data_IF_380912166252
#
_entry.id   IF_380912166252
#
_cell.length_a   1.000
_cell.length_b   1.000
_cell.length_c   1.000
_cell.angle_alpha   90.00
_cell.angle_beta   90.00
_cell.angle_gamma   90.00
#
_symmetry.space_group_name_H-M   'P 1'
#
loop_
_entity.id
_entity.type
_entity.pdbx_description
1 polymer ?
#
# COMPACT_ATOMS: atom_id res chain seq x y z
N UNK A 1 -11.45 -7.58 2.95
CA UNK A 1 -10.41 -8.09 4.09
C UNK A 1 -11.19 -7.08 5.59
N UNK A 2 -11.46 -5.87 5.16
CA UNK A 2 -12.68 -5.21 6.61
C UNK A 2 -13.39 -5.98 7.22
N UNK A 3 -14.54 -6.82 5.99
CA UNK A 3 -15.52 -7.88 6.44
C UNK A 3 -15.56 -8.97 7.32
N UNK A 4 -13.73 -9.63 6.94
CA UNK A 4 -13.25 -10.42 7.56
C UNK A 4 -12.28 -10.28 9.22
N UNK A 5 -12.63 -9.09 9.58
CA UNK A 5 -12.02 -8.56 10.86
C UNK A 5 -10.56 -8.05 10.89
N UNK A 6 -10.00 -7.81 9.38
CA UNK A 6 -8.65 -7.53 9.71
C UNK A 6 -8.92 -5.69 9.90
N UNK A 7 -7.57 -5.27 9.72
CA UNK A 7 -7.18 -3.88 10.12
C UNK A 7 -6.72 -3.53 8.75
N UNK A 8 -7.37 -2.33 8.13
CA UNK A 8 -6.54 -2.31 6.85
C UNK A 8 -6.38 -0.52 6.87
N UNK A 9 -5.05 -0.27 6.04
CA UNK A 9 -5.15 1.07 5.67
C UNK A 9 -4.96 1.06 3.97
N UNK A 10 -5.37 1.73 3.91
CA UNK A 10 -5.13 2.10 2.06
C UNK A 10 -4.62 3.56 2.24
N UNK A 11 -3.73 3.27 1.50
CA UNK A 11 -2.58 4.21 1.39
C UNK A 11 -2.66 5.25 -0.64
N UNK A 12 -3.36 6.21 -0.94
CA UNK A 12 -3.56 6.77 -2.42
C UNK A 12 -3.09 7.87 -2.46
N UNK A 13 -2.56 8.20 -3.24
CA UNK A 13 -1.70 9.60 -3.72
C UNK A 13 -2.34 10.32 -4.50
N UNK A 14 -3.71 10.44 -5.25
CA UNK A 14 -4.34 11.18 -6.05
C UNK A 14 -5.64 11.80 -5.48
N UNK A 15 -5.32 12.97 -4.52
CA UNK A 15 -6.87 13.11 -3.95
C UNK A 15 -8.18 13.10 -4.79
N UNK A 16 -8.16 13.32 -5.28
CA UNK A 16 -9.56 12.99 -6.48
C UNK A 16 -10.16 11.36 -6.70
N UNK A 17 -9.21 10.79 -5.84
CA UNK A 17 -9.85 9.69 -6.26
C UNK A 17 -9.38 8.48 -3.99
N UNK A 18 -8.93 9.93 -3.53
CA UNK A 18 -9.03 10.21 -1.77
C UNK A 18 -10.68 9.67 -1.46
N UNK A 19 -11.51 8.58 -1.18
CA UNK A 19 -12.51 8.01 -1.12
C UNK A 19 -12.82 7.36 0.02
N UNK A 20 -12.63 7.58 1.65
CA UNK A 20 -12.92 6.99 2.31
C UNK A 20 -14.16 6.31 2.99
N UNK A 21 -15.22 7.23 1.99
CA UNK A 21 -16.79 6.65 2.17
C UNK A 21 -16.88 5.17 1.90
N UNK A 22 -16.02 4.84 0.35
CA UNK A 22 -16.21 3.64 -0.15
C UNK A 22 -15.56 2.29 0.14
N UNK A 23 -14.87 2.93 1.85
CA UNK A 23 -14.24 1.77 2.62
C UNK A 23 -14.26 2.00 4.27
N UNK A 24 -15.70 2.09 4.46
CA UNK A 24 -15.65 2.95 5.98
C UNK A 24 -14.91 2.12 7.07
N UNK A 25 -14.13 1.12 7.01
CA UNK A 25 -13.75 0.24 7.82
C UNK A 25 -11.95 0.01 7.77
N UNK A 26 -12.15 0.57 7.00
CA UNK A 26 -10.47 0.66 6.32
C UNK A 26 -9.92 2.43 7.54
N UNK A 27 -8.66 2.44 7.27
CA UNK A 27 -8.10 3.61 7.68
C UNK A 27 -7.50 3.77 6.38
N UNK A 28 -7.76 5.32 6.27
CA UNK A 28 -7.17 6.19 4.78
C UNK A 28 -5.61 7.07 5.06
N UNK A 29 -4.95 6.89 4.15
CA UNK A 29 -3.79 7.65 4.53
C UNK A 29 -3.66 8.22 3.00
N UNK A 30 -3.68 9.41 2.77
CA UNK A 30 -3.56 10.56 1.79
C UNK A 30 -1.69 11.10 1.11
N UNK A 31 -1.32 9.50 0.66
CA UNK A 31 0.51 9.90 0.84
C UNK A 31 0.91 9.49 -0.80
N UNK A 32 2.55 9.57 -0.84
CA UNK A 32 2.83 8.80 -2.16
C UNK A 32 3.12 7.09 -1.50
N UNK A 33 2.67 5.98 -1.48
CA UNK A 33 3.45 4.98 -1.10
C UNK A 33 5.13 4.75 -2.00
N UNK A 34 5.30 5.48 -2.64
CA UNK A 34 6.82 5.40 -3.52
C UNK A 34 7.86 6.17 -2.11
N UNK A 35 7.10 7.10 -1.37
CA UNK A 35 8.15 7.56 -0.52
C UNK A 35 8.18 7.11 0.75
N UNK A 36 9.65 6.39 1.65
CA UNK A 36 9.89 6.09 2.84
C UNK A 36 9.29 6.65 4.07
N UNK A 37 9.59 8.04 4.18
CA UNK A 37 8.98 8.79 4.74
C UNK A 37 7.37 8.90 5.14
N UNK A 38 6.55 8.75 4.33
CA UNK A 38 5.14 8.22 3.61
C UNK A 38 4.84 7.10 4.58
N UNK A 39 5.79 6.00 4.21
CA UNK A 39 5.35 4.81 4.74
C UNK A 39 5.62 4.49 6.56
N UNK A 40 6.88 5.38 6.72
CA UNK A 40 7.56 5.66 8.36
C UNK A 40 6.19 5.79 8.77
N UNK A 41 5.97 7.04 8.84
CA UNK A 41 3.89 8.09 8.80
C UNK A 41 3.25 6.66 9.19
N UNK A 42 2.86 5.98 8.20
CA UNK A 42 1.91 4.93 7.84
C UNK A 42 1.89 3.82 8.69
N UNK A 43 3.38 4.23 9.64
CA UNK A 43 3.80 2.80 10.46
C UNK A 43 3.83 1.31 9.60
N UNK A 44 4.34 1.45 8.84
CA UNK A 44 4.28 -0.19 7.43
C UNK A 44 4.76 -1.02 8.40
N UNK A 45 6.27 -0.58 9.07
CA UNK A 45 7.21 -1.79 9.93
C UNK A 45 6.44 -2.68 10.32
N UNK A 46 5.16 -2.61 11.43
CA UNK A 46 3.81 -2.97 11.80
C UNK A 46 2.95 -3.71 10.94
N UNK A 47 2.66 -3.80 9.76
CA UNK A 47 1.74 -4.44 9.00
C UNK A 47 2.19 -5.61 8.46
N UNK A 48 1.30 -6.61 9.25
CA UNK A 48 1.92 -8.41 8.76
C UNK A 48 1.64 -8.55 6.91
N UNK A 49 0.76 -7.62 6.35
CA UNK A 49 1.09 -8.01 4.91
C UNK A 49 0.88 -6.40 4.00
N UNK A 50 1.75 -6.35 3.08
CA UNK A 50 1.87 -5.11 2.20
C UNK A 50 1.11 -5.52 0.55
N UNK A 51 0.03 -5.04 0.02
CA UNK A 51 -0.58 -5.22 -1.25
C UNK A 51 0.05 -3.93 -1.77
N UNK A 52 0.64 -3.87 -2.87
CA UNK A 52 0.73 -2.95 -3.92
C UNK A 52 -0.14 -3.11 -5.29
N UNK A 53 -1.54 -2.18 -5.44
CA UNK A 53 -2.46 -2.72 -6.19
C UNK A 53 -2.91 -1.72 -6.96
N UNK A 54 -1.69 -0.49 -7.24
CA UNK A 54 -1.93 0.65 -8.05
C UNK A 54 -2.62 0.07 -9.84
N UNK A 55 -2.72 1.67 -10.37
CA UNK A 55 -2.55 1.15 -12.09
C UNK A 55 -1.22 0.97 -12.31
N UNK A 56 0.17 1.42 -11.58
CA UNK A 56 1.34 1.93 -12.19
C UNK A 56 2.44 0.31 -11.58
N UNK A 57 2.63 -0.37 -12.13
CA UNK A 57 3.30 -1.46 -12.06
C UNK A 57 4.37 -1.58 -11.71
N UNK A 58 5.49 -0.12 -11.66
CA UNK A 58 6.75 0.58 -11.45
C UNK A 58 6.44 0.71 -10.04
N UNK A 59 5.35 1.77 -9.58
CA UNK A 59 4.89 2.09 -8.17
C UNK A 59 4.95 0.78 -7.30
N UNK A 60 4.02 -0.35 -8.12
CA UNK A 60 3.70 -1.13 -7.19
C UNK A 60 5.34 -2.27 -6.92
N UNK A 61 6.09 -2.15 -7.85
CA UNK A 61 7.48 -3.12 -7.61
C UNK A 61 8.52 -2.25 -6.45
N UNK A 62 8.12 -0.51 -6.94
CA UNK A 62 9.35 0.07 -5.93
C UNK A 62 8.70 -0.32 -4.78
N UNK A 63 7.21 0.17 -4.24
CA UNK A 63 6.61 -0.04 -2.82
C UNK A 63 7.15 -1.14 -2.37
N UNK A 64 6.55 -2.60 -3.02
CA UNK A 64 7.18 -3.67 -2.97
C UNK A 64 8.06 -4.10 -2.03
N UNK A 65 9.41 -3.43 -2.98
CA UNK A 65 10.97 -3.57 -2.62
C UNK A 65 11.18 -2.75 -1.42
N UNK A 66 10.63 -1.62 -1.45
CA UNK A 66 10.61 -0.85 0.33
C UNK A 66 10.05 -1.29 1.19
N UNK A 67 8.88 -2.19 1.18
CA UNK A 67 8.31 -2.79 2.09
C UNK A 67 9.08 -4.39 2.49
N UNK A 68 9.88 -4.73 1.56
CA UNK A 68 11.07 -6.16 1.55
C UNK A 68 12.10 -5.55 2.36
N UNK A 69 12.57 -4.27 1.54
CA UNK A 69 14.13 -3.80 2.39
C UNK A 69 14.22 -3.03 3.48
N UNK A 70 13.36 -1.86 3.55
CA UNK A 70 13.00 -1.20 4.49
C UNK A 70 12.64 -1.66 5.72
N UNK A 71 11.52 -2.03 5.36
CA UNK A 71 10.43 -2.34 6.29
C UNK A 71 10.27 -3.64 6.66
N UNK A 72 10.79 -4.40 6.32
CA UNK A 72 10.95 -6.00 6.53
C UNK A 72 9.90 -6.88 6.93
N UNK A 73 8.91 -6.62 5.62
CA UNK A 73 7.04 -7.06 5.42
C UNK A 73 7.57 -8.54 5.51
N UNK A 74 6.51 -9.46 5.95
CA UNK A 74 7.22 -10.58 5.65
C UNK A 74 6.09 -11.23 3.88
N UNK A 75 4.93 -10.82 3.97
CA UNK A 75 4.30 -10.97 3.14
C UNK A 75 4.19 -9.50 1.66
N UNK A 76 4.46 -9.85 1.12
CA UNK A 76 4.28 -8.22 0.27
C UNK A 76 3.83 -9.43 -1.32
N UNK A 77 2.43 -8.74 -1.63
CA UNK A 77 1.65 -9.02 -2.68
C UNK A 77 2.02 -7.61 -3.93
N UNK A 78 2.32 -8.20 -5.51
CA UNK A 78 2.32 -6.78 -6.24
C UNK A 78 1.52 -6.92 -7.30
N UNK A 79 0.92 -5.91 -7.77
CA UNK A 79 0.16 -6.12 -8.50
C UNK A 79 0.91 -5.54 -10.23
N UNK A 80 1.27 -6.70 -10.95
CA UNK A 80 1.96 -6.37 -12.28
C UNK A 80 0.83 -6.79 -13.59
N UNK A 81 0.49 -6.08 -14.74
CA UNK A 81 0.23 -6.40 -15.64
C UNK A 81 1.14 -5.96 -17.04
N UNK A 82 2.36 -5.75 -16.68
CA UNK A 82 2.70 -5.98 -17.72
C UNK A 82 4.02 -6.99 -17.72
N UNK A 83 3.92 -7.91 -18.43
CA UNK A 83 5.24 -9.19 -18.44
C UNK A 83 6.58 -8.97 -18.45
N UNK A 84 6.95 -8.02 -19.38
CA UNK A 84 8.41 -7.57 -19.35
C UNK A 84 9.27 -6.48 -18.42
N UNK A 85 8.37 -6.19 -17.14
CA UNK A 85 9.06 -5.65 -16.13
C UNK A 85 9.46 -7.44 -15.37
#
# INVERSE_FOLDING_TARGET
>A
LVDYGHKVLLIEKEFARYEPATVPGAEWFLADACEVSSLEEAEMQICDVAIAATGDDKANLAMAFLAKTEFGIDRVVARINDARN
#
